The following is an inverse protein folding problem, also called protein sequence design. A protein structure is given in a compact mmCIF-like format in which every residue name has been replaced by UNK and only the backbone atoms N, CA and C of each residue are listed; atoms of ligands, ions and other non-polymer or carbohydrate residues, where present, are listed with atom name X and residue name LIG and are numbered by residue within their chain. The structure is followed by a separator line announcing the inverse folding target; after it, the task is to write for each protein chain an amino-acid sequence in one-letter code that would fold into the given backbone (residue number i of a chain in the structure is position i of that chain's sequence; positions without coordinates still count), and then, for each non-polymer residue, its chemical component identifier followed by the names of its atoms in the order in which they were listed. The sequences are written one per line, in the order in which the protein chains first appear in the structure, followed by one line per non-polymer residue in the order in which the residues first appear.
data_IF_332275317155
#
_entry.id   IF_332275317155
#
_cell.length_a   1.000
_cell.length_b   1.000
_cell.length_c   1.000
_cell.angle_alpha   90.00
_cell.angle_beta   90.00
_cell.angle_gamma   90.00
#
_symmetry.space_group_name_H-M   'P 1'
#
loop_
_entity.id
_entity.type
_entity.pdbx_description
1 polymer ?
#
# COMPACT_ATOMS: atom_id res chain seq x y z
N UNK A 1 -10.89 -3.28 -63.95
CA UNK A 1 -9.80 -2.42 -64.35
C UNK A 1 -8.70 -3.40 -64.16
N UNK A 2 -7.92 -3.08 -65.05
CA UNK A 2 -6.88 -3.96 -65.44
C UNK A 2 -5.64 -3.09 -66.06
N UNK A 3 -4.26 -3.50 -65.74
CA UNK A 3 -2.96 -3.30 -66.33
C UNK A 3 -2.30 -1.62 -65.88
N UNK A 4 -1.32 -1.84 -66.03
CA UNK A 4 0.03 -2.27 -66.65
C UNK A 4 1.50 -2.20 -65.76
N UNK A 5 2.29 -2.88 -65.74
CA UNK A 5 3.66 -2.38 -65.57
C UNK A 5 4.49 -2.21 -66.62
N UNK A 6 5.19 -1.15 -66.71
CA UNK A 6 6.54 -0.84 -67.57
C UNK A 6 7.22 0.53 -66.95
N UNK A 7 8.35 -0.41 -66.37
CA UNK A 7 9.73 0.12 -66.77
C UNK A 7 10.20 1.33 -67.43
N UNK A 8 11.44 1.33 -66.46
CA UNK A 8 13.08 1.65 -67.14
C UNK A 8 14.15 2.24 -66.47
N UNK A 9 15.37 1.02 -66.31
CA UNK A 9 16.32 1.23 -65.54
C UNK A 9 17.29 2.12 -67.09
N UNK A 10 18.14 3.21 -66.39
CA UNK A 10 19.04 3.24 -67.33
C UNK A 10 20.29 4.06 -66.58
N UNK A 11 21.67 4.09 -66.89
CA UNK A 11 22.60 3.27 -66.40
C UNK A 11 23.44 4.49 -65.88
N UNK A 12 25.03 3.82 -65.67
CA UNK A 12 25.88 4.95 -65.05
C UNK A 12 26.18 5.92 -65.72
N UNK A 13 26.77 7.36 -65.38
CA UNK A 13 28.28 7.69 -65.02
C UNK A 13 28.26 8.85 -64.64
N UNK A 14 29.32 9.54 -64.42
CA UNK A 14 30.32 9.59 -63.57
C UNK A 14 30.81 10.07 -62.26
N UNK A 15 31.29 9.58 -61.85
CA UNK A 15 32.38 10.95 -60.64
C UNK A 15 32.62 12.46 -61.11
N UNK A 16 31.86 13.48 -60.44
CA UNK A 16 32.48 14.74 -60.28
C UNK A 16 33.24 14.61 -58.46
N UNK A 17 34.71 15.32 -58.54
CA UNK A 17 35.52 15.17 -57.49
C UNK A 17 34.78 16.28 -56.11
N UNK A 18 35.48 15.53 -55.34
CA UNK A 18 35.29 15.95 -53.70
C UNK A 18 35.33 17.77 -54.17
N UNK A 19 34.86 18.18 -52.98
CA UNK A 19 35.56 19.89 -52.29
C UNK A 19 35.01 19.16 -50.78
N UNK A 20 36.18 18.82 -50.23
CA UNK A 20 36.90 18.72 -48.53
C UNK A 20 36.72 19.70 -48.10
N UNK A 21 35.47 20.10 -47.98
CA UNK A 21 35.58 21.94 -47.32
C UNK A 21 34.38 22.11 -46.25
N UNK A 22 33.18 21.03 -46.57
CA UNK A 22 32.04 21.24 -45.73
C UNK A 22 32.07 19.98 -44.88
N UNK A 23 33.01 18.68 -44.78
CA UNK A 23 32.68 18.03 -43.51
C UNK A 23 33.36 18.21 -42.34
N UNK A 24 33.85 19.75 -42.48
CA UNK A 24 35.04 20.03 -41.03
C UNK A 24 34.43 20.96 -39.98
N UNK A 25 33.05 21.53 -40.75
CA UNK A 25 32.43 22.68 -39.81
C UNK A 25 31.77 21.63 -38.73
N UNK A 26 31.10 20.63 -38.34
CA UNK A 26 30.51 19.75 -37.74
C UNK A 26 31.31 19.22 -36.60
N UNK A 27 32.68 18.91 -36.81
CA UNK A 27 33.59 18.00 -35.46
C UNK A 27 34.12 19.25 -34.61
N UNK A 28 33.49 20.43 -34.57
CA UNK A 28 33.50 21.59 -33.68
C UNK A 28 32.88 21.38 -32.25
N UNK A 29 31.77 20.92 -32.22
CA UNK A 29 30.73 21.28 -31.11
C UNK A 29 30.84 20.48 -30.09
N UNK A 30 31.53 19.15 -29.86
CA UNK A 30 31.52 18.35 -29.11
C UNK A 30 32.88 18.38 -27.39
N UNK A 31 32.90 19.67 -27.33
CA UNK A 31 34.25 19.80 -26.33
C UNK A 31 33.74 20.68 -24.98
N UNK A 32 32.65 20.44 -24.56
CA UNK A 32 32.00 21.35 -23.32
C UNK A 32 30.77 20.23 -23.12
N UNK A 33 30.57 18.95 -22.87
CA UNK A 33 29.57 18.40 -21.97
C UNK A 33 30.36 18.29 -20.76
N UNK A 34 30.81 19.21 -19.95
CA UNK A 34 30.89 18.94 -18.49
C UNK A 34 30.11 17.84 -17.83
N UNK A 35 30.66 17.13 -17.68
CA UNK A 35 30.33 16.05 -16.74
C UNK A 35 30.14 16.26 -15.75
N UNK A 36 28.48 15.75 -15.69
CA UNK A 36 27.80 16.31 -14.23
C UNK A 36 28.08 15.31 -13.44
N UNK A 37 29.33 15.02 -12.87
CA UNK A 37 29.61 14.50 -11.87
C UNK A 37 28.79 14.82 -10.76
N UNK A 38 27.54 13.46 -10.67
CA UNK A 38 26.86 13.46 -9.29
C UNK A 38 27.51 13.87 -8.21
N UNK A 39 27.08 15.21 -7.33
CA UNK A 39 27.76 15.39 -6.10
C UNK A 39 27.71 14.13 -5.31
N UNK A 40 29.34 14.26 -4.50
CA UNK A 40 28.98 13.04 -3.37
C UNK A 40 28.40 13.24 -2.39
N UNK A 41 27.26 11.72 -2.47
CA UNK A 41 26.44 11.88 -1.47
C UNK A 41 26.82 11.74 -0.15
N UNK A 42 26.35 12.66 0.46
CA UNK A 42 26.71 13.52 1.80
C UNK A 42 26.59 12.19 3.13
N UNK A 43 26.73 12.64 4.16
CA UNK A 43 26.75 11.43 4.89
C UNK A 43 25.28 11.68 6.00
N UNK A 44 24.81 12.68 5.61
CA UNK A 44 23.13 12.93 5.81
C UNK A 44 22.54 12.25 4.63
N UNK A 45 22.95 12.53 3.81
CA UNK A 45 21.76 11.66 2.90
C UNK A 45 22.17 9.57 2.74
N UNK A 46 23.03 9.40 3.48
CA UNK A 46 23.08 8.00 3.59
C UNK A 46 22.66 7.76 4.69
N UNK A 47 22.34 8.19 6.07
CA UNK A 47 21.84 8.51 7.08
C UNK A 47 19.92 8.02 6.77
N UNK A 48 19.69 9.31 5.85
CA UNK A 48 18.53 9.54 5.81
C UNK A 48 17.98 8.05 4.45
N UNK A 49 18.47 7.36 4.02
CA UNK A 49 18.53 6.08 3.13
C UNK A 49 18.38 5.03 4.20
N UNK A 50 19.41 4.74 5.18
CA UNK A 50 19.19 4.12 6.59
C UNK A 50 18.18 3.52 7.66
N UNK A 51 17.61 5.06 7.80
CA UNK A 51 16.32 5.16 8.09
C UNK A 51 14.67 4.90 7.66
N UNK A 52 15.34 5.43 6.44
CA UNK A 52 14.09 4.82 5.17
C UNK A 52 13.81 3.38 4.95
N UNK A 53 14.94 2.75 4.94
CA UNK A 53 15.01 1.42 4.99
C UNK A 53 14.69 0.27 6.33
N UNK A 54 15.15 0.93 7.54
CA UNK A 54 14.94 0.75 9.08
C UNK A 54 12.97 0.70 9.53
N UNK A 55 12.38 1.88 8.63
CA UNK A 55 11.14 1.96 8.79
C UNK A 55 10.78 1.38 7.93
N UNK A 56 10.37 1.16 6.33
CA UNK A 56 10.11 -0.50 5.66
C UNK A 56 10.04 -1.41 6.06
N UNK A 57 10.90 -1.76 6.90
CA UNK A 57 11.27 -3.29 7.45
C UNK A 57 10.39 -3.14 9.04
N UNK A 58 9.99 -2.18 9.88
CA UNK A 58 9.64 -2.34 10.94
C UNK A 58 8.30 -2.32 10.45
N UNK A 59 7.93 -1.61 9.44
CA UNK A 59 6.23 -1.14 9.17
C UNK A 59 5.90 -2.84 8.13
N UNK A 60 6.89 -2.91 7.29
CA UNK A 60 6.58 -4.70 6.47
C UNK A 60 6.32 -5.63 7.75
N UNK A 61 7.31 -6.03 8.67
CA UNK A 61 7.33 -6.88 9.58
C UNK A 61 5.87 -6.75 10.15
N UNK A 62 5.11 -5.76 10.99
CA UNK A 62 4.07 -5.13 11.47
C UNK A 62 3.00 -5.76 10.41
N UNK A 63 2.98 -5.10 9.30
CA UNK A 63 1.66 -5.71 8.47
C UNK A 63 1.60 -6.89 8.03
N UNK A 64 3.09 -7.96 7.93
CA UNK A 64 2.82 -8.99 7.53
C UNK A 64 2.07 -9.64 9.01
N UNK A 65 2.39 -9.64 10.12
CA UNK A 65 2.05 -9.60 11.65
C UNK A 65 0.44 -9.91 11.59
N UNK A 66 -0.26 -8.65 11.12
CA UNK A 66 -1.66 -7.92 11.24
C UNK A 66 -2.22 -9.01 9.80
N UNK A 67 -1.67 -9.22 8.91
CA UNK A 67 -2.03 -10.45 7.82
C UNK A 67 -2.21 -11.41 8.11
N UNK A 68 -0.97 -11.89 9.04
CA UNK A 68 -1.15 -13.69 10.10
C UNK A 68 -1.93 -13.72 11.21
N UNK A 69 -3.11 -12.47 11.21
CA UNK A 69 -3.92 -12.27 12.80
C UNK A 69 -3.10 -11.89 13.53
N UNK A 70 -1.78 -11.51 14.13
CA UNK A 70 -1.43 -11.19 14.75
C UNK A 70 -1.68 -9.77 15.56
N UNK A 71 -2.96 -9.57 15.75
CA UNK A 71 -3.37 -8.13 16.19
C UNK A 71 -2.93 -7.82 17.23
N UNK A 72 -2.29 -8.22 18.40
CA UNK A 72 -1.42 -7.87 19.34
C UNK A 72 -0.36 -7.09 18.90
N UNK A 73 0.07 -7.76 17.95
CA UNK A 73 1.73 -7.11 17.40
C UNK A 73 1.90 -5.66 17.07
N UNK A 74 2.84 -4.60 17.51
CA UNK A 74 2.87 -3.32 17.40
C UNK A 74 4.16 -2.89 16.58
N UNK A 75 4.96 -1.97 16.28
CA UNK A 75 5.91 -1.69 15.48
C UNK A 75 6.82 -0.78 16.80
N UNK A 76 7.95 -0.70 17.17
CA UNK A 76 8.77 -0.25 17.50
C UNK A 76 8.81 1.27 17.65
N UNK A 77 8.48 2.25 18.29
CA UNK A 77 7.86 3.25 17.97
C UNK A 77 9.60 4.49 18.70
N UNK A 78 10.34 3.52 19.04
CA UNK A 78 11.51 4.34 19.81
C UNK A 78 12.82 4.04 19.17
N UNK A 79 12.30 3.51 18.20
CA UNK A 79 13.54 3.25 16.86
C UNK A 79 13.44 4.10 15.88
N UNK A 80 12.40 4.97 16.17
CA UNK A 80 12.32 5.85 15.00
C UNK A 80 12.41 7.87 16.13
N UNK A 81 12.65 8.70 15.08
CA UNK A 81 12.67 10.18 15.52
C UNK A 81 11.64 11.18 14.16
N UNK A 82 11.08 12.13 15.13
CA UNK A 82 10.81 13.10 14.05
C UNK A 82 9.55 12.45 13.30
N UNK A 83 9.32 12.86 11.89
CA UNK A 83 7.98 12.26 10.93
C UNK A 83 8.02 10.67 11.01
N UNK A 84 8.86 9.78 11.18
CA UNK A 84 8.82 8.73 11.32
C UNK A 84 8.36 7.73 12.57
N UNK A 85 8.93 8.63 13.50
CA UNK A 85 8.24 8.30 15.08
C UNK A 85 6.49 8.73 14.91
N UNK A 86 5.98 9.76 14.53
CA UNK A 86 4.76 10.09 14.08
C UNK A 86 4.06 9.10 13.50
N UNK A 87 4.80 8.62 12.35
CA UNK A 87 4.49 7.92 11.58
C UNK A 87 3.89 6.13 11.62
N UNK A 88 4.97 6.14 12.75
CA UNK A 88 4.58 4.37 13.48
C UNK A 88 3.78 4.43 14.35
N UNK A 89 3.88 5.73 15.45
CA UNK A 89 2.84 5.72 15.96
C UNK A 89 1.39 6.33 15.66
N UNK A 90 1.16 6.67 14.82
CA UNK A 90 -0.23 6.36 13.70
C UNK A 90 -0.65 5.09 12.96
N UNK A 91 0.59 4.12 12.71
CA UNK A 91 0.03 2.85 12.73
C UNK A 91 -0.45 1.88 13.88
N UNK A 92 -0.01 1.99 14.97
CA UNK A 92 -0.18 1.46 16.25
C UNK A 92 -1.56 2.23 16.71
N UNK A 93 -1.92 3.20 16.70
CA UNK A 93 -2.50 3.81 16.56
C UNK A 93 -4.36 3.19 15.87
N UNK A 94 -4.11 2.74 14.43
CA UNK A 94 -4.57 2.54 13.53
C UNK A 94 -5.10 1.44 13.78
N UNK A 95 -4.36 0.18 14.38
CA UNK A 95 -4.43 -0.86 14.81
C UNK A 95 -5.34 -0.87 15.61
N UNK A 96 -5.10 -0.03 17.05
CA UNK A 96 -6.13 -0.14 18.44
C UNK A 96 -7.22 0.23 17.82
N UNK A 97 -7.43 0.97 17.14
CA UNK A 97 -9.03 1.20 16.77
C UNK A 97 -9.67 0.43 15.53
N UNK A 98 -9.07 -0.53 15.38
CA UNK A 98 -9.49 -1.83 14.86
C UNK A 98 -9.98 -2.92 16.08
N UNK A 99 -8.99 -3.28 16.55
CA UNK A 99 -8.58 -4.42 17.91
C UNK A 99 -9.54 -4.59 18.72
N UNK A 100 -9.76 -3.05 19.43
CA UNK A 100 -10.95 -2.93 20.14
C UNK A 100 -12.33 -3.30 20.18
N UNK A 101 -12.76 -2.96 19.18
CA UNK A 101 -14.35 -3.05 18.55
C UNK A 101 -14.59 -4.71 18.02
N UNK A 102 -13.31 -4.90 16.83
CA UNK A 102 -12.89 -6.57 17.04
C UNK A 102 -13.27 -7.42 18.17
N UNK A 103 -12.47 -7.71 19.26
CA UNK A 103 -12.32 -8.15 20.08
C UNK A 103 -13.84 -8.42 21.26
N UNK A 104 -14.41 -7.26 20.92
CA UNK A 104 -15.87 -7.41 21.81
C UNK A 104 -17.11 -8.41 21.17
N UNK A 105 -16.63 -7.74 19.31
CA UNK A 105 -17.77 -8.84 18.48
C UNK A 105 -17.15 -10.26 18.41
N UNK A 106 -15.58 -10.46 18.74
CA UNK A 106 -15.17 -12.04 18.63
C UNK A 106 -15.82 -12.54 20.12
N UNK A 107 -15.42 -11.44 21.29
CA UNK A 107 -16.25 -12.32 22.01
C UNK A 107 -17.56 -12.46 22.19
N UNK A 108 -18.26 -11.75 21.68
CA UNK A 108 -19.96 -11.83 21.93
C UNK A 108 -20.23 -13.31 21.17
N UNK A 109 -19.09 -13.04 19.76
CA UNK A 109 -19.93 -14.53 18.93
C UNK A 109 -19.32 -16.26 19.52
N UNK A 110 -18.67 -15.57 20.20
CA UNK A 110 -18.14 -17.14 21.25
C UNK A 110 -18.59 -17.68 22.18
N UNK A 111 -19.27 -16.53 22.82
CA UNK A 111 -20.36 -16.88 23.71
C UNK A 111 -21.58 -17.50 23.28
N UNK A 112 -22.33 -16.58 22.24
CA UNK A 112 -23.52 -17.01 21.37
C UNK A 112 -23.10 -18.24 20.91
N UNK A 113 -21.87 -18.57 20.61
CA UNK A 113 -21.71 -19.92 19.73
C UNK A 113 -22.10 -21.01 20.94
N UNK A 114 -21.85 -21.10 22.02
CA UNK A 114 -21.78 -22.11 23.60
C UNK A 114 -22.98 -21.61 23.56
N UNK A 115 -24.10 -21.16 23.47
CA UNK A 115 -25.37 -20.75 24.01
C UNK A 115 -25.66 -20.44 24.62
N UNK A 116 -24.62 -19.31 24.88
CA UNK A 116 -24.92 -18.24 26.37
C UNK A 116 -24.82 -16.92 25.39
N UNK A 117 -26.18 -16.52 25.69
CA UNK A 117 -26.67 -14.73 24.76
C UNK A 117 -26.16 -13.72 26.07
N UNK A 118 -25.58 -13.52 25.54
CA UNK A 118 -24.98 -12.12 26.36
C UNK A 118 -26.23 -11.03 26.38
N UNK A 119 -25.74 -9.75 27.32
CA UNK A 119 -26.60 -8.89 26.99
C UNK A 119 -26.12 -7.69 25.91
N UNK A 120 -26.84 -7.30 25.47
CA UNK A 120 -26.83 -5.96 24.38
C UNK A 120 -25.37 -5.20 24.49
N UNK A 121 -24.70 -5.19 23.79
CA UNK A 121 -23.46 -4.21 23.26
C UNK A 121 -23.87 -2.66 23.85
N UNK A 122 -23.78 -1.72 24.89
CA UNK A 122 -24.25 -0.53 25.30
C UNK A 122 -23.10 0.51 24.82
N UNK A 123 -21.84 -0.12 24.58
CA UNK A 123 -20.44 0.82 23.79
C UNK A 123 -20.93 1.56 22.82
N UNK A 124 -20.72 2.86 22.80
CA UNK A 124 -20.52 3.84 21.69
C UNK A 124 -19.56 3.26 20.69
N UNK A 125 -19.90 3.40 19.73
CA UNK A 125 -19.23 3.12 18.50
C UNK A 125 -19.59 3.93 17.64
N UNK A 126 -18.76 4.36 16.32
CA UNK A 126 -18.88 5.16 14.76
C UNK A 126 -18.55 4.05 13.91
N UNK A 127 -19.78 4.75 12.80
CA UNK A 127 -19.53 4.06 11.52
C UNK A 127 -19.93 2.95 11.12
N UNK A 128 -18.71 2.14 10.62
CA UNK A 128 -19.10 0.81 10.29
C UNK A 128 -18.93 -0.59 11.65
N UNK A 129 -18.29 0.05 12.73
CA UNK A 129 -18.24 -0.51 14.01
C UNK A 129 -19.57 -0.14 14.70
N UNK A 130 -20.75 0.64 14.64
CA UNK A 130 -21.60 1.27 15.25
C UNK A 130 -22.86 0.06 14.44
N UNK A 131 -23.08 -0.21 13.38
CA UNK A 131 -23.32 -0.84 12.37
C UNK A 131 -23.28 -2.10 12.78
N UNK A 132 -21.73 -2.90 13.27
CA UNK A 132 -21.67 -3.50 13.66
C UNK A 132 -22.48 -4.49 14.73
N UNK A 133 -21.95 -3.50 15.61
CA UNK A 133 -22.66 -3.89 17.16
C UNK A 133 -24.35 -3.23 16.68
N UNK A 134 -24.26 -2.87 16.01
CA UNK A 134 -26.40 -3.42 15.85
C UNK A 134 -27.00 -4.72 15.47
N UNK A 135 -26.11 -4.85 14.37
CA UNK A 135 -26.22 -6.30 13.47
C UNK A 135 -26.16 -7.32 15.08
N UNK A 136 -25.06 -6.65 15.74
CA UNK A 136 -24.81 -8.30 16.71
C UNK A 136 -26.39 -7.90 18.20
N UNK A 137 -26.59 -6.93 18.20
CA UNK A 137 -27.44 -6.75 19.00
C UNK A 137 -28.81 -7.07 18.53
N UNK A 138 -29.09 -7.02 17.51
CA UNK A 138 -30.38 -7.97 16.76
C UNK A 138 -30.05 -9.04 16.66
N UNK A 139 -28.84 -9.62 16.30
CA UNK A 139 -28.82 -10.91 16.56
C UNK A 139 -29.35 -11.11 18.12
N UNK A 140 -29.12 -10.88 19.14
CA UNK A 140 -28.95 -10.90 20.36
C UNK A 140 -30.84 -11.09 20.59
N UNK A 141 -31.38 -9.73 20.53
CA UNK A 141 -32.73 -9.93 20.23
C UNK A 141 -33.30 -10.94 19.63
N UNK A 142 -32.98 -11.65 18.63
CA UNK A 142 -33.83 -12.75 17.51
C UNK A 142 -33.30 -14.31 18.75
N UNK A 143 -32.44 -14.18 18.60
CA UNK A 143 -32.01 -15.53 19.31
C UNK A 143 -32.69 -15.95 20.71
N UNK A 144 -32.84 -14.36 21.50
CA UNK A 144 -33.58 -14.19 23.14
C UNK A 144 -35.15 -14.31 22.63
N UNK A 145 -35.69 -14.08 21.06
CA UNK A 145 -36.92 -14.46 20.76
C UNK A 145 -37.48 -16.06 20.90
N UNK A 146 -36.42 -16.56 20.09
CA UNK A 146 -36.74 -17.84 19.85
C UNK A 146 -36.35 -18.58 21.01
N UNK A 147 -35.92 -18.24 22.08
CA UNK A 147 -35.95 -18.89 23.30
C UNK A 147 -37.07 -18.87 23.80
N UNK A 148 -37.53 -17.50 23.86
CA UNK A 148 -38.71 -17.52 24.80
C UNK A 148 -40.22 -18.45 24.02
N UNK A 149 -39.83 -18.16 22.82
CA UNK A 149 -41.03 -19.06 21.99
C UNK A 149 -41.20 -20.70 22.09
N UNK A 150 -39.73 -20.92 22.22
CA UNK A 150 -39.58 -22.33 23.29
C UNK A 150 -40.42 -22.86 24.36
N UNK A 151 -39.65 -22.14 24.95
CA UNK A 151 -40.38 -22.08 26.51
C UNK A 151 -42.27 -21.86 26.48
N UNK A 152 -42.45 -21.13 25.44
CA UNK A 152 -44.08 -21.47 25.64
C UNK A 152 -44.76 -22.50 24.93
N UNK A 153 -43.71 -23.52 24.11
CA UNK A 153 -44.32 -24.66 23.31
C UNK A 153 -44.41 -26.09 24.60
N UNK A 154 -43.40 -25.74 25.88
CA UNK A 154 -43.37 -26.63 26.75
C UNK A 154 -44.67 -26.52 27.56
#
# INVERSE_FOLDING_TARGET
MAGKRVNKKNPGNPSAGRTKGQEDKERGSTKNRKKLEASPVTTEDKNMDQELERFKDEIGGLVKSVIDGKLDARADVDKFEGGYREMVQGVNDLIDAFVAPFNVTAEYVDRISKGDIPEKITDEYKGDFNEVKNNTNMLIDALNGLINEAARME
#
